data_IF_479094814574
#
_entry.id   IF_479094814574
#
_cell.length_a   1.000
_cell.length_b   1.000
_cell.length_c   1.000
_cell.angle_alpha   90.00
_cell.angle_beta   90.00
_cell.angle_gamma   90.00
#
_symmetry.space_group_name_H-M   'P 1'
#
loop_
_entity.id
_entity.type
_entity.pdbx_description
1 polymer ?
#
# COMPACT_ATOMS: atom_id res chain seq x y z
N UNK A 1 45.19 -12.58 -2.51
CA UNK A 1 44.02 -11.88 -2.66
C UNK A 1 43.37 -11.86 -3.57
N UNK A 2 42.39 -13.23 -2.82
CA UNK A 2 41.31 -13.47 -3.73
C UNK A 2 39.91 -13.27 -3.91
N UNK A 3 39.45 -12.19 -5.24
CA UNK A 3 37.97 -11.73 -4.80
C UNK A 3 36.72 -12.03 -4.75
N UNK A 4 36.01 -11.51 -3.96
CA UNK A 4 34.86 -11.86 -3.88
C UNK A 4 34.15 -12.55 -4.70
N UNK A 5 33.35 -13.30 -5.19
CA UNK A 5 32.28 -13.69 -5.80
C UNK A 5 30.90 -13.05 -5.18
N UNK A 6 30.55 -12.22 -5.61
CA UNK A 6 29.28 -11.96 -5.32
C UNK A 6 28.27 -12.58 -5.86
N UNK A 7 27.59 -13.34 -5.04
CA UNK A 7 26.17 -14.26 -5.48
C UNK A 7 25.23 -13.49 -6.56
N UNK A 8 24.95 -13.12 -7.57
CA UNK A 8 23.61 -12.71 -8.09
C UNK A 8 23.11 -13.63 -7.90
N UNK A 9 21.94 -13.72 -7.17
CA UNK A 9 20.95 -14.41 -6.87
C UNK A 9 19.88 -13.27 -8.21
N UNK A 10 20.23 -13.81 -9.41
CA UNK A 10 19.34 -13.48 -10.76
C UNK A 10 17.63 -13.71 -9.82
N UNK A 11 17.13 -12.61 -9.73
CA UNK A 11 15.34 -13.04 -9.54
C UNK A 11 14.32 -12.45 -10.88
N UNK A 12 13.31 -13.47 -10.37
CA UNK A 12 12.31 -13.93 -10.97
C UNK A 12 11.32 -13.29 -12.03
N UNK A 13 11.70 -12.15 -13.11
CA UNK A 13 11.58 -10.82 -13.17
C UNK A 13 10.41 -11.61 -14.77
N UNK A 14 9.22 -11.25 -14.28
CA UNK A 14 8.06 -11.12 -14.93
C UNK A 14 7.99 -9.64 -15.61
N UNK A 15 6.90 -9.42 -16.69
CA UNK A 15 7.04 -7.78 -17.19
C UNK A 15 7.09 -7.07 -16.13
N UNK A 16 8.63 -6.22 -16.16
CA UNK A 16 8.42 -4.90 -15.41
C UNK A 16 7.31 -4.02 -15.54
N UNK A 17 6.44 -3.93 -14.13
CA UNK A 17 5.06 -2.86 -14.24
C UNK A 17 5.82 -1.50 -14.17
N UNK A 18 4.83 -0.76 -14.94
CA UNK A 18 5.29 0.64 -15.15
C UNK A 18 5.08 1.45 -13.88
N UNK A 19 5.80 2.57 -13.50
CA UNK A 19 5.52 3.55 -12.12
C UNK A 19 4.62 3.80 -11.95
N UNK A 20 3.50 4.09 -12.79
CA UNK A 20 2.13 4.83 -13.03
C UNK A 20 0.74 3.64 -12.77
N UNK A 21 1.48 2.51 -12.54
CA UNK A 21 0.45 1.08 -12.72
C UNK A 21 0.07 1.09 -11.02
N UNK A 22 -1.34 0.97 -10.87
CA UNK A 22 -2.03 0.41 -9.41
C UNK A 22 -1.41 -1.09 -8.87
N UNK A 23 -0.44 -1.21 -7.82
CA UNK A 23 0.00 -2.30 -7.48
C UNK A 23 -1.24 -3.69 -7.07
N UNK A 24 -2.51 -3.52 -6.95
CA UNK A 24 -3.27 -4.50 -7.05
C UNK A 24 -3.74 -5.18 -8.51
N UNK A 25 -4.06 -4.31 -9.76
CA UNK A 25 -4.59 -4.82 -11.14
C UNK A 25 -3.14 -4.64 -11.98
N UNK A 26 -2.19 -4.03 -11.62
CA UNK A 26 -1.49 -3.89 -12.46
C UNK A 26 -1.92 -3.36 -13.73
N UNK A 27 -2.82 -2.61 -13.81
CA UNK A 27 -3.18 -1.65 -14.97
C UNK A 27 -2.54 -0.01 -14.32
N UNK A 28 -2.39 1.17 -15.47
CA UNK A 28 -2.08 2.13 -15.17
C UNK A 28 -3.36 2.50 -14.25
N UNK A 29 -3.03 4.25 -13.50
CA UNK A 29 -3.88 4.37 -12.81
C UNK A 29 -4.42 5.47 -13.40
N UNK A 30 -5.70 6.05 -13.17
CA UNK A 30 -6.03 6.99 -13.76
C UNK A 30 -6.97 8.08 -12.89
N UNK A 31 -6.80 7.45 -11.10
CA UNK A 31 -7.37 8.28 -10.14
C UNK A 31 -6.12 7.58 -9.18
N UNK A 32 -4.64 7.72 -8.67
CA UNK A 32 -3.89 7.13 -8.41
C UNK A 32 -3.78 7.78 -6.98
N UNK A 33 -3.51 6.70 -6.10
CA UNK A 33 -3.52 7.26 -4.64
C UNK A 33 -2.27 6.38 -4.32
N UNK A 34 -1.39 6.72 -3.06
CA UNK A 34 -0.40 6.26 -2.45
C UNK A 34 -0.46 6.14 -1.07
N UNK A 35 0.26 5.09 -0.84
CA UNK A 35 0.67 4.96 0.58
C UNK A 35 1.85 5.40 1.81
N UNK A 36 1.99 5.41 2.71
CA UNK A 36 3.14 6.02 3.32
C UNK A 36 4.32 5.56 2.94
N UNK A 37 3.91 3.56 2.52
CA UNK A 37 5.18 2.80 2.18
C UNK A 37 5.74 3.23 0.93
N UNK A 38 5.35 4.23 0.02
CA UNK A 38 5.11 4.26 -1.49
C UNK A 38 4.54 3.49 -2.28
N UNK A 39 3.41 2.52 -1.99
CA UNK A 39 3.02 1.96 -2.65
C UNK A 39 1.72 2.32 -3.68
N UNK A 40 1.99 2.48 -5.00
CA UNK A 40 0.59 3.29 -5.89
C UNK A 40 -0.82 2.42 -5.86
N UNK A 41 -1.75 2.72 -5.91
CA UNK A 41 -3.37 2.39 -5.91
C UNK A 41 -4.01 3.14 -6.72
N UNK A 42 -4.75 2.39 -7.84
CA UNK A 42 -6.16 2.85 -8.22
C UNK A 42 -7.04 3.31 -6.95
N UNK A 43 -7.61 4.35 -6.93
CA UNK A 43 -8.31 4.87 -5.60
C UNK A 43 -9.69 4.17 -4.88
N UNK A 44 -10.05 3.82 -6.58
CA UNK A 44 -11.42 3.09 -6.51
C UNK A 44 -10.95 1.67 -5.59
N UNK A 45 -10.29 0.98 -6.53
CA UNK A 45 -9.98 -0.45 -6.31
C UNK A 45 -9.04 -0.49 -5.28
N UNK A 46 -8.47 0.47 -4.16
CA UNK A 46 -8.08 0.57 -2.72
C UNK A 46 -9.17 0.54 -1.59
N UNK A 47 -9.96 1.17 -2.24
CA UNK A 47 -11.04 1.66 -1.12
C UNK A 47 -12.13 0.46 -1.02
N UNK A 48 -12.44 0.05 -2.39
CA UNK A 48 -13.36 -1.49 -2.22
C UNK A 48 -12.67 -2.41 -1.70
N UNK A 49 -11.32 -2.45 -1.39
CA UNK A 49 -10.54 -3.57 -1.32
C UNK A 49 -10.37 -3.63 0.14
N UNK A 50 -10.33 -2.11 1.15
CA UNK A 50 -10.18 -1.57 2.32
C UNK A 50 -11.79 -2.09 3.00
N UNK A 51 -12.66 -1.87 1.80
CA UNK A 51 -14.06 -1.59 2.86
C UNK A 51 -14.83 -3.02 2.82
N UNK A 52 -14.43 -4.21 1.20
CA UNK A 52 -14.96 -5.32 1.54
C UNK A 52 -13.80 -6.04 2.79
N UNK A 53 -12.62 -5.91 2.63
CA UNK A 53 -12.21 -6.39 4.18
C UNK A 53 -12.94 -5.90 5.52
N UNK A 54 -13.10 -4.71 5.38
CA UNK A 54 -13.52 -4.22 6.73
C UNK A 54 -15.23 -5.09 7.45
N UNK A 55 -15.75 -5.34 6.19
CA UNK A 55 -17.31 -5.99 5.84
C UNK A 55 -17.16 -7.59 6.19
N UNK A 56 -16.20 -8.14 5.84
CA UNK A 56 -16.08 -9.35 6.30
C UNK A 56 -15.55 -9.83 7.12
N UNK A 57 -14.64 -9.04 8.18
CA UNK A 57 -14.22 -8.92 9.74
C UNK A 57 -15.34 -8.50 10.25
N UNK A 58 -16.21 -7.66 9.99
CA UNK A 58 -17.47 -7.10 10.56
C UNK A 58 -18.50 -8.51 10.97
N UNK A 59 -18.74 -9.25 9.62
CA UNK A 59 -19.38 -10.33 9.52
C UNK A 59 -19.00 -11.74 10.54
N UNK A 60 -17.80 -11.62 10.65
CA UNK A 60 -17.18 -13.03 11.59
C UNK A 60 -16.67 -12.73 12.80
N UNK A 61 -16.78 -11.28 13.27
CA UNK A 61 -16.60 -10.90 14.47
C UNK A 61 -18.38 -10.92 15.00
N UNK A 62 -19.22 -10.68 14.45
CA UNK A 62 -20.23 -11.09 15.02
C UNK A 62 -21.13 -12.35 14.93
N UNK A 63 -20.40 -13.23 14.10
CA UNK A 63 -20.47 -14.98 14.30
C UNK A 63 -19.87 -15.31 15.28
N UNK A 64 -18.71 -15.06 15.70
CA UNK A 64 -17.93 -15.30 16.76
C UNK A 64 -18.67 -15.12 17.80
N UNK A 65 -18.96 -13.57 18.45
CA UNK A 65 -19.64 -12.92 19.02
C UNK A 65 -21.06 -13.79 19.76
N UNK A 66 -21.83 -14.26 18.53
CA UNK A 66 -22.84 -15.32 18.64
C UNK A 66 -22.60 -16.19 19.76
N UNK A 67 -21.61 -17.09 18.80
CA UNK A 67 -21.38 -18.41 19.63
C UNK A 67 -20.69 -18.46 20.82
N UNK A 68 -19.99 -17.25 21.22
CA UNK A 68 -19.04 -17.18 22.30
C UNK A 68 -20.51 -16.93 23.21
N UNK A 69 -21.28 -15.96 23.08
CA UNK A 69 -22.36 -16.58 23.85
C UNK A 69 -23.38 -17.41 24.17
N UNK A 70 -23.43 -17.98 23.06
CA UNK A 70 -23.99 -19.28 23.29
C UNK A 70 -23.11 -20.13 24.59
N UNK A 71 -21.86 -20.23 24.09
CA UNK A 71 -20.87 -20.93 25.17
C UNK A 71 -21.06 -20.28 26.63
N UNK A 72 -20.81 -19.30 26.59
CA UNK A 72 -21.46 -18.35 27.90
C UNK A 72 -22.20 -18.60 28.60
N UNK A 73 -23.35 -18.84 27.79
CA UNK A 73 -24.94 -19.22 28.60
C UNK A 73 -24.73 -20.63 28.83
N UNK A 74 -23.70 -21.60 28.27
CA UNK A 74 -24.01 -22.66 28.79
C UNK A 74 -23.02 -23.10 29.83
N UNK A 75 -21.96 -22.36 30.10
CA UNK A 75 -20.93 -22.59 31.33
C UNK A 75 -20.73 -21.00 31.51
N UNK A 76 -21.19 -20.47 32.43
CA UNK A 76 -21.01 -19.15 33.00
C UNK A 76 -19.02 -19.00 33.16
N UNK A 77 -19.10 -19.90 33.69
CA UNK A 77 -17.20 -19.93 34.76
C UNK A 77 -16.37 -20.12 33.57
N UNK A 78 -16.86 -20.30 31.76
CA UNK A 78 -15.60 -20.93 31.27
C UNK A 78 -15.21 -19.57 30.69
N UNK A 79 -13.95 -19.86 30.74
CA UNK A 79 -12.74 -18.23 30.40
C UNK A 79 -12.36 -18.20 28.94
N UNK A 80 -13.38 -17.26 28.00
CA UNK A 80 -13.35 -17.21 26.26
C UNK A 80 -12.57 -16.01 26.14
N UNK A 81 -11.59 -16.00 25.07
CA UNK A 81 -11.37 -15.03 24.49
C UNK A 81 -11.97 -14.04 24.10
N UNK A 82 -11.87 -12.77 24.50
CA UNK A 82 -12.04 -10.96 24.27
C UNK A 82 -12.12 -11.39 22.49
N UNK A 83 -13.25 -11.13 21.79
CA UNK A 83 -12.70 -11.05 20.52
C UNK A 83 -12.53 -9.46 19.89
N UNK A 84 -11.34 -9.22 19.81
CA UNK A 84 -10.97 -7.87 18.54
C UNK A 84 -10.95 -7.90 17.56
N UNK A 85 -10.95 -6.82 16.84
CA UNK A 85 -10.92 -6.85 14.94
C UNK A 85 -9.81 -7.15 14.90
N UNK A 86 -8.64 -7.12 15.63
CA UNK A 86 -7.14 -7.02 15.58
C UNK A 86 -7.29 -8.71 14.69
N UNK A 87 -7.62 -9.67 15.78
CA UNK A 87 -7.95 -10.87 15.43
C UNK A 87 -8.05 -11.38 14.50
N UNK A 88 -9.19 -10.79 13.87
CA UNK A 88 -9.52 -11.35 12.26
C UNK A 88 -9.42 -10.50 11.18
N UNK A 89 -8.03 -9.77 11.22
CA UNK A 89 -7.73 -8.83 9.95
C UNK A 89 -6.40 -9.77 9.82
N UNK A 90 -5.90 -10.69 10.39
CA UNK A 90 -4.81 -11.46 9.99
C UNK A 90 -5.50 -12.81 9.64
N UNK A 91 -6.50 -12.99 9.24
CA UNK A 91 -6.98 -13.64 8.63
C UNK A 91 -7.60 -13.26 7.11
N UNK A 92 -7.72 -12.07 7.10
CA UNK A 92 -7.25 -11.47 5.77
C UNK A 92 -5.65 -11.10 5.03
N UNK A 93 -5.87 -10.62 3.87
CA UNK A 93 -4.22 -10.36 3.27
C UNK A 93 -4.45 -8.49 3.65
N UNK A 94 -4.26 -7.86 4.90
CA UNK A 94 -3.98 -6.16 4.89
C UNK A 94 -3.60 -5.67 3.74
N UNK A 95 -3.80 -3.93 3.32
CA UNK A 95 -2.63 -3.53 2.87
C UNK A 95 -1.92 -3.36 3.99
N UNK A 96 -0.39 -3.56 3.93
CA UNK A 96 0.39 -3.05 5.00
C UNK A 96 1.38 -1.65 4.50
N UNK A 97 1.66 -1.12 5.37
CA UNK A 97 2.51 -0.15 5.19
C UNK A 97 4.05 -0.61 5.42
N UNK A 98 5.09 -1.13 4.66
CA UNK A 98 6.11 -1.15 4.81
C UNK A 98 6.88 -0.74 5.43
N UNK A 99 7.05 0.66 5.49
CA UNK A 99 7.53 1.53 7.06
C UNK A 99 6.85 1.47 8.46
N UNK A 100 5.45 1.80 8.84
CA UNK A 100 5.70 1.37 9.81
C UNK A 100 4.99 -0.60 10.36
N UNK A 101 4.61 -1.30 9.31
CA UNK A 101 3.87 -2.29 9.82
C UNK A 101 2.54 -2.41 9.88
N UNK A 102 1.91 -0.88 10.16
CA UNK A 102 0.24 -0.69 10.22
C UNK A 102 -0.60 -1.03 8.76
N UNK A 103 -1.53 -1.58 9.34
CA UNK A 103 -2.63 -1.60 7.99
C UNK A 103 -2.80 -0.80 7.54
N UNK A 104 -2.65 -0.39 6.63
CA UNK A 104 -3.43 1.23 5.43
C UNK A 104 -4.74 1.26 5.70
N UNK A 105 -5.13 2.90 6.31
CA UNK A 105 -6.58 2.58 6.18
C UNK A 105 -6.83 3.69 4.95
N UNK A 106 -8.39 3.79 4.77
CA UNK A 106 -8.49 4.70 3.69
C UNK A 106 -8.11 5.91 3.69
N UNK A 107 -8.16 6.45 5.31
CA UNK A 107 -7.39 8.26 5.49
C UNK A 107 -6.29 7.80 5.37
N UNK A 108 -5.49 7.14 5.40
CA UNK A 108 -3.92 6.94 5.36
C UNK A 108 -2.90 7.25 3.64
N UNK A 109 -4.52 7.29 3.08
CA UNK A 109 -3.99 7.36 1.20
C UNK A 109 -4.11 8.63 0.97
N UNK A 110 -3.07 8.90 -0.21
CA UNK A 110 -2.57 10.20 -0.49
C UNK A 110 -3.06 10.86 -1.54
N UNK A 111 -3.52 11.89 -2.08
CA UNK A 111 -3.96 11.97 -3.82
C UNK A 111 -2.38 11.86 -4.17
N UNK A 112 -2.33 11.23 -5.77
CA UNK A 112 -1.05 11.48 -6.45
C UNK A 112 -1.34 12.37 -7.89
N UNK A 113 -1.00 13.49 -8.15
CA UNK A 113 -1.06 14.35 -9.32
C UNK A 113 0.31 14.07 -10.14
N UNK A 114 -0.12 13.16 -11.19
CA UNK A 114 1.39 12.72 -12.19
C UNK A 114 0.86 13.94 -13.43
N UNK A 115 1.95 14.71 -13.39
CA UNK A 115 2.30 15.94 -14.66
C UNK A 115 2.17 15.11 -16.25
N UNK A 116 1.04 15.34 -17.13
CA UNK A 116 1.17 14.66 -18.30
C UNK A 116 2.09 15.35 -19.23
N UNK A 117 2.78 14.89 -19.66
CA UNK A 117 3.64 15.32 -20.96
C UNK A 117 2.82 15.70 -22.13
N UNK A 118 2.35 16.76 -22.77
CA UNK A 118 1.32 16.69 -23.60
C UNK A 118 -0.14 17.11 -23.60
N UNK A 119 -0.96 17.77 -24.81
CA UNK A 119 -2.18 18.38 -24.57
C UNK A 119 -3.01 16.98 -25.05
N UNK A 120 -4.45 16.74 -24.62
CA UNK A 120 -5.55 15.97 -24.98
C UNK A 120 -5.73 15.69 -26.35
N UNK A 121 -5.06 16.08 -27.12
CA UNK A 121 -5.33 15.35 -29.20
C UNK A 121 -3.63 14.24 -29.06
N UNK A 122 -3.28 13.88 -28.54
CA UNK A 122 -2.60 12.87 -29.04
C UNK A 122 -3.10 11.71 -29.12
N UNK A 123 -3.90 11.20 -30.03
CA UNK A 123 -4.67 10.10 -30.24
C UNK A 123 -3.65 8.51 -30.21
N UNK A 124 -2.64 8.59 -30.22
CA UNK A 124 -1.77 7.20 -30.51
C UNK A 124 -0.47 7.01 -29.85
N UNK A 125 0.27 8.15 -28.94
CA UNK A 125 1.09 8.33 -28.38
C UNK A 125 1.39 7.84 -26.85
N UNK A 126 2.47 6.71 -26.63
CA UNK A 126 2.35 6.36 -25.50
C UNK A 126 2.47 7.90 -24.19
N UNK A 127 2.14 7.04 -23.17
CA UNK A 127 1.47 7.78 -22.06
C UNK A 127 2.77 8.47 -21.37
N UNK A 128 3.60 9.80 -21.20
CA UNK A 128 4.37 10.20 -20.28
C UNK A 128 4.18 11.24 -19.95
N UNK A 129 5.05 10.86 -18.48
CA UNK A 129 4.69 11.84 -17.36
C UNK A 129 6.08 12.52 -17.29
N UNK A 130 6.02 13.95 -16.52
CA UNK A 130 7.16 14.21 -16.09
C UNK A 130 7.29 14.83 -14.76
N UNK A 131 8.58 15.37 -14.20
CA UNK A 131 8.66 15.69 -13.11
C UNK A 131 7.94 17.22 -12.74
N UNK A 132 7.20 17.22 -11.88
CA UNK A 132 6.68 18.24 -11.43
C UNK A 132 7.11 19.71 -11.30
N UNK A 133 8.43 19.77 -11.02
CA UNK A 133 9.68 20.98 -10.64
C UNK A 133 10.31 21.02 -11.58
N UNK A 134 11.26 19.80 -12.04
CA UNK A 134 12.30 19.78 -12.81
C UNK A 134 11.84 19.84 -14.75
N UNK A 135 10.66 19.30 -14.53
CA UNK A 135 10.14 19.03 -15.91
C UNK A 135 10.81 18.17 -16.65
N UNK A 136 11.93 17.13 -16.44
CA UNK A 136 12.24 15.87 -16.64
C UNK A 136 10.95 14.89 -16.77
N UNK A 137 11.19 14.37 -18.15
CA UNK A 137 10.85 12.79 -18.12
C UNK A 137 10.61 12.05 -16.99
N UNK A 138 9.59 11.36 -16.54
CA UNK A 138 9.83 10.25 -15.81
C UNK A 138 9.65 9.01 -16.41
N UNK A 139 10.69 8.11 -16.00
CA UNK A 139 10.78 6.89 -16.30
C UNK A 139 11.08 5.53 -15.39
N UNK A 140 10.46 4.16 -15.45
CA UNK A 140 10.60 3.24 -14.12
C UNK A 140 12.07 3.23 -13.98
N UNK A 141 13.13 3.88 -14.13
CA UNK A 141 14.41 3.64 -13.77
C UNK A 141 14.67 4.43 -12.93
N UNK A 142 14.17 6.07 -12.68
CA UNK A 142 14.18 7.27 -12.26
C UNK A 142 13.64 7.02 -10.93
N UNK A 143 14.47 7.67 -9.58
CA UNK A 143 13.90 7.13 -8.16
C UNK A 143 12.96 8.47 -8.19
N UNK A 144 12.00 8.46 -8.06
CA UNK A 144 10.87 9.31 -7.73
C UNK A 144 10.05 9.22 -6.51
N UNK A 145 9.68 10.12 -5.95
CA UNK A 145 8.86 10.25 -4.67
C UNK A 145 7.64 11.47 -4.75
N UNK A 146 6.66 11.16 -4.23
CA UNK A 146 5.35 12.15 -4.35
C UNK A 146 5.05 13.03 -2.99
N UNK A 147 5.34 14.10 -2.95
CA UNK A 147 4.90 15.25 -2.03
C UNK A 147 3.77 15.20 -1.33
N UNK A 148 3.60 14.81 -0.22
CA UNK A 148 2.13 14.96 0.73
C UNK A 148 1.22 16.03 0.34
N UNK A 149 2.07 17.49 0.61
CA UNK A 149 0.76 18.57 0.38
C UNK A 149 0.84 19.14 -0.78
N UNK A 150 1.59 18.66 -1.92
CA UNK A 150 0.57 18.55 -3.39
C UNK A 150 0.06 17.74 -4.19
N UNK A 151 0.27 16.26 -3.73
CA UNK A 151 0.26 15.22 -4.36
C UNK A 151 1.05 15.51 -5.49
N UNK A 152 1.98 15.88 -6.27
CA UNK A 152 3.06 15.85 -6.96
C UNK A 152 4.25 15.01 -7.20
N UNK A 153 4.21 14.66 -8.07
CA UNK A 153 5.22 13.73 -8.08
C UNK A 153 6.43 14.59 -8.51
N UNK A 154 8.19 14.17 -7.70
CA UNK A 154 8.97 14.79 -8.13
C UNK A 154 10.12 13.46 -8.10
N UNK A 155 11.19 14.23 -8.98
CA UNK A 155 12.50 13.01 -8.72
C UNK A 155 12.73 13.20 -7.61
N UNK A 156 13.40 12.10 -7.00
CA UNK A 156 14.48 12.07 -6.07
C UNK A 156 15.65 12.85 -6.02
N UNK A 157 16.28 13.23 -6.99
CA UNK A 157 17.48 14.14 -7.54
C UNK A 157 16.81 15.56 -7.27
N UNK A 158 16.01 16.15 -7.59
CA UNK A 158 14.86 17.51 -7.22
C UNK A 158 14.42 17.31 -5.77
N UNK A 159 14.30 16.31 -5.06
CA UNK A 159 14.52 16.39 -3.80
C UNK A 159 15.19 16.84 -3.03
N UNK A 160 16.61 15.41 -3.21
CA UNK A 160 18.03 15.79 -2.39
C UNK A 160 18.70 17.10 -2.81
N UNK A 161 18.34 17.55 -4.26
CA UNK A 161 19.50 18.86 -4.12
C UNK A 161 18.54 20.36 -4.43
N UNK A 162 17.08 20.09 -4.06
CA UNK A 162 16.64 21.36 -3.90
C UNK A 162 15.58 21.42 -2.69
N UNK A 163 14.40 20.21 -2.54
CA UNK A 163 13.88 20.05 -1.41
C UNK A 163 14.21 20.31 -0.49
N UNK A 164 14.89 19.16 0.17
CA UNK A 164 15.46 19.15 1.07
C UNK A 164 16.56 20.55 2.03
N UNK A 165 16.81 21.37 1.22
CA UNK A 165 17.37 22.45 1.82
C UNK A 165 16.59 23.36 2.42
N UNK A 166 15.61 23.60 1.84
CA UNK A 166 14.36 24.84 2.02
C UNK A 166 13.22 23.75 2.89
N UNK A 167 13.13 22.86 2.41
CA UNK A 167 11.74 22.11 3.16
C UNK A 167 10.61 22.22 3.19
N UNK A 168 10.40 22.85 1.70
CA UNK A 168 8.94 23.62 1.00
C UNK A 168 9.42 23.06 -0.33
N UNK A 169 7.49 22.64 -0.17
CA UNK A 169 6.80 22.46 -1.57
C UNK A 169 7.36 23.55 -2.47
N UNK A 170 8.06 23.19 -4.00
CA UNK A 170 7.96 24.25 -4.44
C UNK A 170 6.80 24.60 -5.74
N UNK A 171 5.91 23.70 -5.41
CA UNK A 171 4.56 23.46 -6.42
C UNK A 171 3.61 24.63 -5.87
N UNK A 172 3.64 24.43 -5.04
CA UNK A 172 2.57 25.19 -4.15
C UNK A 172 3.02 26.33 -2.82
N UNK A 173 4.29 26.30 -2.51
CA UNK A 173 5.01 26.62 -1.46
C UNK A 173 4.40 26.86 0.12
N UNK A 174 4.01 25.54 0.42
CA UNK A 174 3.70 25.08 1.58
C UNK A 174 5.07 24.53 2.48
N UNK A 175 5.17 24.67 3.54
CA UNK A 175 6.78 23.53 4.53
C UNK A 175 6.01 21.95 4.39
N UNK A 176 6.92 21.37 4.52
CA UNK A 176 6.81 20.23 4.79
C UNK A 176 7.95 19.64 5.47
N UNK A 177 7.79 18.18 5.91
CA UNK A 177 8.43 17.33 6.50
C UNK A 177 9.02 16.42 5.54
N UNK A 178 10.40 15.47 6.41
CA UNK A 178 10.69 14.43 5.96
C UNK A 178 10.17 13.70 5.87
N UNK A 179 9.09 13.49 6.65
CA UNK A 179 7.74 12.45 6.30
C UNK A 179 6.58 12.68 4.95
N UNK A 180 6.72 14.00 4.52
CA UNK A 180 6.15 14.73 3.99
C UNK A 180 6.63 13.89 1.73
N UNK A 181 7.62 14.04 2.37
CA UNK A 181 8.57 13.10 1.09
C UNK A 181 8.29 11.49 1.15
N UNK A 182 7.47 11.30 0.36
CA UNK A 182 7.42 9.66 -0.24
C UNK A 182 7.60 9.14 -1.17
N UNK A 183 8.79 8.50 -0.92
CA UNK A 183 9.92 7.58 -1.89
C UNK A 183 8.89 6.16 -2.74
N UNK A 184 8.92 6.90 -4.02
CA UNK A 184 7.76 5.66 -4.74
C UNK A 184 8.30 4.20 -4.99
N UNK A 185 7.82 3.48 -4.29
CA UNK A 185 7.85 1.84 -4.83
C UNK A 185 8.13 1.42 -6.08
N UNK A 186 9.30 0.96 -6.90
CA UNK A 186 9.34 0.23 -8.02
C UNK A 186 8.56 -1.15 -7.61
N UNK A 187 7.95 -1.35 -8.83
CA UNK A 187 6.78 -2.78 -8.56
C UNK A 187 7.97 -4.12 -8.67
N UNK A 188 8.06 -4.75 -7.59
CA UNK A 188 8.10 -5.90 -7.17
C UNK A 188 6.87 -6.84 -6.65
N UNK A 189 6.78 -7.92 -7.35
CA UNK A 189 5.52 -8.84 -6.54
C UNK A 189 5.83 -9.03 -5.49
N UNK A 190 5.47 -8.42 -4.35
CA UNK A 190 5.36 -8.27 -3.14
C UNK A 190 4.47 -8.92 -2.15
N UNK A 191 3.33 -9.66 -3.73
CA UNK A 191 2.12 -10.60 -2.81
C UNK A 191 2.28 -11.87 -3.09
N UNK A 192 3.72 -12.41 -2.22
CA UNK A 192 3.68 -13.87 -1.65
C UNK A 192 3.88 -13.60 0.12
N UNK A 193 2.31 -13.86 0.18
CA UNK A 193 2.31 -15.39 0.77
C UNK A 193 0.79 -15.91 1.41
N UNK A 194 0.46 -17.39 1.48
CA UNK A 194 -0.33 -18.27 1.31
C UNK A 194 -1.41 -17.82 2.61
N UNK A 195 -2.86 -18.72 2.81
CA UNK A 195 -3.77 -18.59 3.56
C UNK A 195 -3.04 -19.12 5.18
N UNK A 196 -3.69 -18.66 5.67
CA UNK A 196 -4.23 -19.53 7.37
C UNK A 196 -5.17 -18.93 7.87
N UNK A 197 -6.01 -19.54 7.26
CA UNK A 197 -7.28 -19.86 8.31
C UNK A 197 -7.68 -20.98 8.32
N UNK A 198 -6.89 -21.71 9.43
CA UNK A 198 -7.21 -22.77 9.84
C UNK A 198 -7.22 -23.36 11.80
N UNK A 199 -7.44 -21.97 11.84
CA UNK A 199 -7.11 -22.01 13.77
C UNK A 199 -8.70 -20.80 14.24
N UNK A 200 -9.39 -20.45 13.13
CA UNK A 200 -11.00 -20.18 13.91
C UNK A 200 -12.15 -21.48 14.46
N UNK A 201 -11.73 -22.28 14.35
CA UNK A 201 -12.34 -23.78 14.06
C UNK A 201 -12.56 -24.78 15.54
N UNK A 202 -10.96 -24.43 15.53
CA UNK A 202 -10.40 -25.35 16.48
C UNK A 202 -10.12 -25.26 18.34
N UNK A 203 -10.68 -24.12 18.18
CA UNK A 203 -10.38 -23.23 19.82
C UNK A 203 -11.76 -23.18 20.35
N UNK A 204 -12.98 -23.69 19.24
CA UNK A 204 -14.45 -24.01 20.14
C UNK A 204 -15.04 -24.95 20.35
N UNK A 205 -14.27 -26.13 19.47
CA UNK A 205 -14.39 -27.15 20.00
C UNK A 205 -14.33 -27.81 21.57
N UNK A 206 -15.46 -28.31 22.03
CA UNK A 206 -15.41 -28.37 23.70
C UNK A 206 -14.37 -29.61 23.51
N UNK A 207 -13.43 -29.70 24.60
CA UNK A 207 -12.75 -30.83 24.52
C UNK A 207 -13.71 -31.98 25.39
N UNK A 208 -13.61 -33.13 24.25
CA UNK A 208 -14.55 -34.39 24.34
C UNK A 208 -13.52 -34.64 25.55
N UNK A 209 -14.63 -35.65 26.23
CA UNK A 209 -14.68 -36.14 27.40
C UNK A 209 -13.81 -37.82 27.19
#
# INVERSE_FOLDING_TARGET
MNGNASNNIAGNDGPVRDFYCCSLTSQPCDDPVVTVGGFLYERSVVLEYISSQNKEIGKLLREYNTRRDAVLRADPNIELPVPTKEMFRNLFKPIICSKSGRVVRAEDLIEVDFTRVGGPAALAEKIQYRCAVTGEILGNDVPMAVLRTSGNVVTMDCVEKMIKRFMVDPTNGFLMSESDIIPLQRGGNGFSTRNEMLMLDQTLRPRGN
#
